data_IF_172170218911
#
_entry.id   IF_172170218911
#
_cell.length_a   1.000
_cell.length_b   1.000
_cell.length_c   1.000
_cell.angle_alpha   90.00
_cell.angle_beta   90.00
_cell.angle_gamma   90.00
#
_symmetry.space_group_name_H-M   'P 1'
#
loop_
_entity.id
_entity.type
_entity.pdbx_description
1 polymer ?
#
# COMPACT_ATOMS: atom_id res chain seq x y z
N UNK A 1 11.80 -1.76 -20.60
CA UNK A 1 12.52 -2.10 -19.47
C UNK A 1 11.39 -2.04 -19.01
N UNK A 2 10.85 -3.23 -17.74
CA UNK A 2 9.92 -3.43 -16.96
C UNK A 2 10.54 -3.38 -15.37
N UNK A 3 10.09 -2.13 -15.38
CA UNK A 3 10.49 -1.92 -13.66
C UNK A 3 9.50 -2.97 -12.67
N UNK A 4 9.84 -4.39 -12.63
CA UNK A 4 9.16 -4.60 -11.11
C UNK A 4 9.92 -4.19 -10.08
N UNK A 5 9.47 -3.59 -8.71
CA UNK A 5 9.62 -3.70 -7.70
C UNK A 5 10.90 -4.80 -7.00
N UNK A 6 11.99 -4.35 -6.31
CA UNK A 6 12.00 -5.58 -5.60
C UNK A 6 11.45 -6.51 -4.49
N UNK A 7 11.24 -7.47 -5.02
CA UNK A 7 10.40 -8.57 -4.33
C UNK A 7 10.19 -8.30 -2.19
N UNK A 8 9.54 -7.62 -2.08
CA UNK A 8 9.24 -6.89 -0.55
C UNK A 8 9.28 -8.35 -0.26
N UNK A 9 9.72 -8.35 1.75
CA UNK A 9 9.31 -9.23 2.35
C UNK A 9 7.83 -10.25 2.32
N UNK A 10 7.80 -11.72 2.03
CA UNK A 10 6.27 -12.20 1.59
C UNK A 10 5.26 -11.74 2.54
N UNK A 11 4.61 -10.91 2.38
CA UNK A 11 3.19 -10.58 3.34
C UNK A 11 2.51 -11.93 3.18
N UNK A 12 2.91 -12.94 4.65
CA UNK A 12 1.62 -14.15 4.07
C UNK A 12 0.17 -14.09 3.73
N UNK A 13 -0.50 -14.92 3.15
CA UNK A 13 -1.84 -15.04 2.62
C UNK A 13 -2.56 -14.18 3.29
N UNK A 14 -3.42 -13.28 2.97
CA UNK A 14 -4.43 -13.11 3.39
C UNK A 14 -5.15 -13.59 4.14
N UNK A 15 -5.58 -13.47 5.69
CA UNK A 15 -5.95 -14.16 6.57
C UNK A 15 -7.19 -14.73 6.40
N UNK A 16 -8.02 -15.91 6.39
CA UNK A 16 -9.60 -16.37 6.03
C UNK A 16 -10.42 -15.26 6.68
N UNK A 17 -10.97 -14.56 6.46
CA UNK A 17 -12.08 -13.55 7.05
C UNK A 17 -11.44 -11.94 6.52
N UNK A 18 -10.42 -11.71 5.80
CA UNK A 18 -10.51 -11.01 5.38
C UNK A 18 -10.94 -10.08 4.20
N UNK A 19 -12.22 -9.53 4.26
CA UNK A 19 -13.28 -9.22 3.18
C UNK A 19 -12.57 -7.90 2.43
N UNK A 20 -12.81 -7.82 1.10
CA UNK A 20 -12.73 -6.96 0.16
C UNK A 20 -12.53 -5.85 0.28
N UNK A 21 -13.65 -5.33 1.75
CA UNK A 21 -14.32 -4.25 2.23
C UNK A 21 -12.92 -3.52 3.16
N UNK A 22 -12.00 -4.99 4.03
CA UNK A 22 -11.11 -3.71 4.87
C UNK A 22 -9.75 -3.50 4.00
N UNK A 23 -10.14 -3.98 2.74
CA UNK A 23 -8.76 -2.62 1.70
C UNK A 23 -8.91 -1.11 1.34
N UNK A 24 -10.17 -0.74 1.94
CA UNK A 24 -10.50 0.10 1.95
C UNK A 24 -9.67 1.10 2.90
N UNK A 25 -8.91 2.63 2.38
CA UNK A 25 -8.16 3.26 3.31
C UNK A 25 -6.82 2.27 3.05
N UNK A 26 -6.48 1.40 2.04
CA UNK A 26 -4.71 0.81 2.14
C UNK A 26 -4.58 0.90 0.49
N UNK A 27 -2.98 1.05 0.40
CA UNK A 27 -2.35 1.00 -0.95
C UNK A 27 -2.31 -0.02 -1.12
N UNK A 28 -2.93 -0.49 -2.23
CA UNK A 28 -2.64 -2.02 -3.07
C UNK A 28 -2.24 -1.83 -4.29
N UNK A 29 -1.46 -2.90 -4.61
CA UNK A 29 -0.93 -2.56 -5.90
C UNK A 29 -2.11 -4.14 -6.68
N UNK A 30 -2.43 -3.52 -8.09
CA UNK A 30 -3.65 -4.72 -8.16
C UNK A 30 -2.98 -5.21 -9.74
N UNK A 31 -3.20 -5.72 -10.27
CA UNK A 31 -2.22 -6.82 -11.15
C UNK A 31 -3.96 -6.96 -11.72
N UNK A 32 -3.79 -6.55 -13.48
CA UNK A 32 -4.80 -6.87 -14.59
C UNK A 32 -4.68 -8.25 -15.63
N UNK A 33 -5.57 -9.04 -15.97
CA UNK A 33 -5.43 -9.86 -17.31
C UNK A 33 -5.63 -8.94 -18.09
N UNK A 34 -4.70 -8.60 -18.61
CA UNK A 34 -4.40 -7.95 -19.87
C UNK A 34 -3.34 -8.59 -21.29
N UNK A 35 -3.38 -8.00 -22.61
CA UNK A 35 -2.08 -8.65 -22.96
C UNK A 35 -0.43 -8.51 -22.52
N UNK A 36 -0.57 -7.25 -22.09
CA UNK A 36 0.80 -6.83 -21.55
C UNK A 36 0.87 -6.69 -19.69
N UNK A 37 0.06 -7.63 -19.17
CA UNK A 37 -0.24 -7.46 -17.60
C UNK A 37 0.10 -6.37 -16.93
N UNK A 38 -0.65 -5.39 -17.58
CA UNK A 38 -1.11 -4.18 -16.74
C UNK A 38 -1.48 -3.97 -15.77
N UNK A 39 0.03 -3.42 -14.90
CA UNK A 39 -0.88 -3.34 -13.38
C UNK A 39 -0.86 -1.91 -12.68
N UNK A 40 -1.40 -1.41 -11.60
CA UNK A 40 -1.64 0.01 -10.84
C UNK A 40 -1.11 -0.11 -9.19
N UNK A 41 -0.97 0.87 -9.08
CA UNK A 41 -0.72 1.22 -7.55
C UNK A 41 -1.64 2.23 -7.38
N UNK A 42 -2.87 2.24 -6.28
CA UNK A 42 -3.24 3.22 -5.38
C UNK A 42 -4.09 2.66 -4.16
N UNK A 43 -4.28 3.62 -3.47
CA UNK A 43 -4.83 3.58 -2.21
C UNK A 43 -6.61 3.58 -2.50
N UNK A 44 -7.10 2.25 -2.33
CA UNK A 44 -8.34 1.94 -2.09
C UNK A 44 -9.60 3.10 -1.32
N UNK A 45 -10.63 3.30 -2.29
CA UNK A 45 -11.40 4.26 -1.60
C UNK A 45 -12.29 4.06 -1.52
N UNK A 46 -12.94 3.01 -2.15
CA UNK A 46 -14.22 2.12 -2.17
C UNK A 46 -14.45 0.75 -3.07
N UNK A 47 -15.06 -0.12 -2.79
CA UNK A 47 -15.43 -1.34 -3.59
C UNK A 47 -17.21 -1.69 -3.49
N UNK A 48 -17.49 -2.01 -4.74
CA UNK A 48 -18.78 -2.10 -5.12
C UNK A 48 -18.94 -2.03 -6.91
N UNK A 49 -20.01 -2.44 -6.52
CA UNK A 49 -20.61 -3.13 -8.36
C UNK A 49 -19.65 -3.87 -9.00
N UNK A 50 -18.78 -4.37 -8.69
CA UNK A 50 -17.89 -5.27 -9.08
C UNK A 50 -16.44 -4.41 -9.51
N UNK A 51 -16.38 -3.11 -9.07
CA UNK A 51 -15.24 -2.06 -9.37
C UNK A 51 -14.44 -1.94 -7.99
N UNK A 52 -13.06 -1.78 -8.22
CA UNK A 52 -12.11 -0.94 -7.04
C UNK A 52 -12.26 0.74 -7.30
N UNK A 53 -12.18 1.39 -6.40
CA UNK A 53 -12.35 2.69 -6.96
C UNK A 53 -10.90 2.98 -6.10
N UNK A 54 -9.66 3.33 -6.80
CA UNK A 54 -8.39 3.73 -6.21
C UNK A 54 -7.61 5.11 -6.43
N UNK A 55 -7.19 5.73 -5.80
CA UNK A 55 -7.09 7.15 -5.73
C UNK A 55 -5.17 7.19 -5.78
N UNK A 56 -4.83 8.04 -6.16
CA UNK A 56 -3.09 8.57 -5.81
C UNK A 56 -3.01 9.17 -4.91
N UNK A 57 -1.64 8.94 -3.90
CA UNK A 57 -0.74 9.40 -2.94
C UNK A 57 -1.59 11.24 -2.63
N UNK A 58 -1.06 11.57 -3.78
CA UNK A 58 -1.85 12.96 -4.16
C UNK A 58 -3.25 13.92 -4.46
N UNK A 59 -4.01 13.02 -4.70
CA UNK A 59 -5.40 12.90 -5.26
C UNK A 59 -6.30 13.09 -3.91
N UNK A 60 -7.16 13.75 -4.07
CA UNK A 60 -8.45 14.14 -2.52
C UNK A 60 -9.26 13.19 -3.06
N UNK A 61 -10.09 12.23 -4.59
CA UNK A 61 -10.55 11.38 -4.59
C UNK A 61 -10.49 10.59 -5.38
N UNK A 62 -11.10 9.30 -5.35
CA UNK A 62 -11.00 8.71 -6.58
C UNK A 62 -10.88 8.46 -7.82
N UNK A 63 -9.56 8.36 -8.67
CA UNK A 63 -9.37 8.91 -9.74
C UNK A 63 -9.37 8.01 -11.13
N UNK A 64 -9.41 6.67 -10.47
CA UNK A 64 -9.07 5.09 -11.41
C UNK A 64 -10.27 4.40 -10.91
N UNK A 65 -11.03 4.11 -11.41
CA UNK A 65 -11.63 2.88 -11.57
C UNK A 65 -11.60 1.35 -12.02
N UNK A 66 -11.06 0.27 -11.38
CA UNK A 66 -10.64 -0.90 -11.90
C UNK A 66 -12.05 -2.25 -11.77
N UNK A 67 -12.16 -2.69 -13.02
CA UNK A 67 -12.97 -3.84 -12.80
C UNK A 67 -12.61 -4.65 -12.04
N UNK A 68 -13.15 -5.07 -11.13
CA UNK A 68 -12.83 -7.04 -10.36
C UNK A 68 -12.34 -7.97 -11.42
N UNK A 69 -13.55 -7.90 -12.04
CA UNK A 69 -13.28 -9.34 -13.59
C UNK A 69 -12.47 -9.73 -14.09
N UNK A 70 -11.52 -8.00 -14.53
CA UNK A 70 -10.53 -8.17 -14.83
C UNK A 70 -9.42 -8.15 -14.06
N UNK A 71 -9.10 -8.35 -12.82
CA UNK A 71 -8.11 -8.60 -11.51
C UNK A 71 -7.74 -9.99 -11.68
N UNK A 72 -6.55 -9.96 -11.57
CA UNK A 72 -5.62 -11.30 -11.26
C UNK A 72 -5.24 -11.31 -10.25
N UNK A 73 -4.88 -10.10 -9.39
CA UNK A 73 -4.38 -10.18 -8.46
C UNK A 73 -4.40 -8.76 -7.37
N UNK A 74 -4.78 -8.96 -6.44
CA UNK A 74 -4.51 -7.49 -5.05
C UNK A 74 -3.61 -7.75 -4.13
N UNK A 75 -2.17 -7.06 -4.02
CA UNK A 75 -1.50 -7.18 -2.89
C UNK A 75 -1.42 -6.06 -2.06
N UNK A 76 -1.46 -5.84 -0.84
CA UNK A 76 -1.42 -4.65 0.07
C UNK A 76 0.31 -3.75 0.04
N UNK A 77 0.22 -2.53 -0.45
CA UNK A 77 1.67 -2.27 -0.71
C UNK A 77 2.22 -1.84 1.04
N UNK A 78 3.17 -2.63 1.19
CA UNK A 78 3.63 -2.30 2.43
C UNK A 78 5.20 -1.60 2.41
N UNK A 79 5.72 -0.65 2.40
CA UNK A 79 6.96 0.02 2.36
C UNK A 79 7.77 -0.27 3.76
N UNK A 80 8.78 -0.81 3.91
CA UNK A 80 9.38 -1.58 4.45
C UNK A 80 9.91 0.01 5.63
N UNK A 81 9.39 -0.30 7.05
CA UNK A 81 9.25 0.75 7.87
C UNK A 81 8.52 1.45 7.82
N UNK A 82 6.96 1.55 7.01
CA UNK A 82 5.96 2.22 7.43
C UNK A 82 5.37 1.39 8.68
N UNK A 83 4.56 2.31 9.42
CA UNK A 83 4.71 1.65 11.10
C UNK A 83 5.87 1.20 11.60
N UNK A 84 6.85 1.15 11.96
CA UNK A 84 7.90 1.19 12.71
C UNK A 84 7.66 2.64 13.34
N UNK A 85 7.09 3.02 14.48
CA UNK A 85 7.77 4.01 15.59
C UNK A 85 9.26 3.88 16.33
N UNK A 86 10.30 4.17 15.08
CA UNK A 86 11.46 4.75 15.33
C UNK A 86 11.27 5.96 16.61
N UNK A 87 11.44 5.60 17.59
CA UNK A 87 11.31 6.16 18.69
C UNK A 87 12.97 7.61 18.17
N UNK A 88 12.24 8.50 17.11
CA UNK A 88 13.17 9.73 17.37
C UNK A 88 13.71 10.10 18.96
N UNK A 89 14.61 9.75 19.81
CA UNK A 89 15.29 10.30 21.06
C UNK A 89 15.70 11.63 20.42
N UNK A 90 15.48 12.93 20.74
CA UNK A 90 16.34 14.13 20.42
C UNK A 90 17.15 13.95 21.94
N UNK A 91 18.59 14.13 21.75
CA UNK A 91 19.16 13.94 23.02
C UNK A 91 18.86 15.26 23.53
N UNK A 92 18.41 15.01 24.87
CA UNK A 92 18.30 16.45 25.14
C UNK A 92 19.15 17.50 25.66
N UNK A 93 18.74 18.27 25.75
CA UNK A 93 19.49 19.26 25.93
C UNK A 93 19.76 19.77 27.46
N UNK A 94 20.88 18.87 28.12
CA UNK A 94 20.86 18.95 29.37
C UNK A 94 22.36 18.04 29.63
N UNK A 95 22.74 17.25 28.56
CA UNK A 95 23.62 16.38 28.82
C UNK A 95 25.16 17.39 28.55
N UNK A 96 25.19 18.77 29.46
CA UNK A 96 26.38 19.21 30.22
C UNK A 96 26.92 17.95 30.95
N UNK A 97 27.35 17.27 29.88
CA UNK A 97 28.59 16.86 30.70
C UNK A 97 29.85 17.81 31.02
N UNK A 98 29.58 18.07 32.11
CA UNK A 98 30.80 19.49 32.84
C UNK A 98 31.75 18.61 33.17
N UNK A 99 32.95 19.68 33.03
CA UNK A 99 34.44 19.32 34.35
C UNK A 99 34.20 18.51 34.54
N UNK A 100 35.18 17.63 34.48
CA UNK A 100 36.77 17.56 34.80
C UNK A 100 37.77 16.93 34.45
#
# INVERSE_FOLDING_TARGET
MHNHPPHGPQGGPLQAGTTMESLVGQKVWVVQFDDEDTSVIGIVEGIGNNFIALRNDRDKEATLWVNLGNVKEIEVYKVEGEGELRLLRFPEPGDKAGKN
#
